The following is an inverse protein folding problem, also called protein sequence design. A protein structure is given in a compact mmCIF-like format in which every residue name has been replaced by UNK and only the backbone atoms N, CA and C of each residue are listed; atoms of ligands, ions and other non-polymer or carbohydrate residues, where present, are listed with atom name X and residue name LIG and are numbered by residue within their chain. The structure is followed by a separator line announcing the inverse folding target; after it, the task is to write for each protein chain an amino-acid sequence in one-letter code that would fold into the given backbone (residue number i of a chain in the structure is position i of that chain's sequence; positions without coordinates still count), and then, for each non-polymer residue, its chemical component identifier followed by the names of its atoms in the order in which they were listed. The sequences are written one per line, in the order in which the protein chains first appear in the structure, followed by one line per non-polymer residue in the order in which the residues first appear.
data_IF_309918780140
#
_entry.id   IF_309918780140
#
_cell.length_a   1.000
_cell.length_b   1.000
_cell.length_c   1.000
_cell.angle_alpha   90.00
_cell.angle_beta   90.00
_cell.angle_gamma   90.00
#
_symmetry.space_group_name_H-M   'P 1'
#
loop_
_entity.id
_entity.type
_entity.pdbx_description
1 polymer ?
#
# COMPACT_ATOMS: atom_id res chain seq x y z
N UNK A 1 14.15 -25.86 24.75
CA UNK A 1 13.32 -24.77 23.57
C UNK A 1 14.03 -25.42 21.62
N UNK A 2 14.74 -25.75 21.57
CA UNK A 2 14.64 -26.25 20.16
C UNK A 2 13.61 -26.89 19.93
N UNK A 3 13.03 -28.12 20.74
CA UNK A 3 11.68 -29.13 20.53
C UNK A 3 10.54 -28.07 20.43
N UNK A 4 10.54 -26.99 21.16
CA UNK A 4 9.17 -26.09 20.54
C UNK A 4 9.67 -25.42 19.33
N UNK A 5 10.48 -25.19 18.99
CA UNK A 5 10.78 -24.03 17.82
C UNK A 5 10.36 -25.44 17.32
N UNK A 6 11.61 -26.10 16.46
CA UNK A 6 10.88 -27.61 15.77
C UNK A 6 9.25 -27.86 15.39
N UNK A 7 8.86 -27.86 16.96
CA UNK A 7 7.41 -28.15 16.49
C UNK A 7 6.40 -26.84 15.84
N UNK A 8 7.07 -25.75 16.27
CA UNK A 8 6.33 -24.86 15.65
C UNK A 8 6.54 -24.38 14.34
N UNK A 9 7.68 -24.80 13.79
CA UNK A 9 7.80 -24.72 12.47
C UNK A 9 7.27 -26.07 11.46
N UNK A 10 7.11 -27.50 11.96
CA UNK A 10 6.18 -28.41 11.73
C UNK A 10 4.98 -28.39 11.66
N UNK A 11 4.69 -27.21 12.78
CA UNK A 11 3.15 -26.88 12.13
C UNK A 11 2.54 -25.65 11.41
N UNK A 12 3.68 -24.90 11.14
CA UNK A 12 3.74 -23.96 10.20
C UNK A 12 3.81 -24.55 8.60
N UNK A 13 3.95 -25.55 8.10
CA UNK A 13 3.85 -26.48 7.48
C UNK A 13 2.50 -26.51 6.74
N UNK A 14 1.34 -27.12 7.08
CA UNK A 14 0.36 -27.37 7.02
C UNK A 14 -0.24 -26.21 7.15
N UNK A 15 -0.12 -25.41 7.69
CA UNK A 15 -0.89 -23.97 7.88
C UNK A 15 -0.33 -22.99 6.14
N UNK A 16 1.08 -23.02 5.94
CA UNK A 16 0.98 -22.72 4.73
C UNK A 16 0.22 -23.38 3.73
N UNK A 17 0.41 -24.58 3.65
CA UNK A 17 -0.21 -25.77 2.51
C UNK A 17 -1.79 -25.37 2.07
N UNK A 18 -1.93 -25.16 3.53
CA UNK A 18 -3.81 -24.97 3.26
C UNK A 18 -3.88 -23.08 2.80
N UNK A 19 -3.07 -22.27 3.49
CA UNK A 19 -3.09 -21.39 2.81
C UNK A 19 -2.68 -21.26 1.35
N UNK A 20 -1.83 -21.67 1.03
CA UNK A 20 -1.54 -22.04 -0.88
C UNK A 20 -2.57 -22.45 -1.37
N UNK A 21 -3.09 -23.39 -0.73
CA UNK A 21 -4.34 -24.78 -1.54
C UNK A 21 -5.54 -23.47 -1.60
N UNK A 22 -6.37 -22.96 -0.70
CA UNK A 22 -7.17 -21.80 -0.82
C UNK A 22 -7.04 -20.82 -1.54
N UNK A 23 -5.80 -19.65 -1.24
CA UNK A 23 -5.57 -18.89 -2.01
C UNK A 23 -5.59 -19.64 -4.00
N UNK A 24 -4.97 -20.41 -4.14
CA UNK A 24 -4.49 -21.16 -5.40
C UNK A 24 -6.35 -21.27 -5.94
N UNK A 25 -6.75 -21.60 -4.83
CA UNK A 25 -8.69 -21.86 -5.75
C UNK A 25 -9.51 -20.78 -6.06
N UNK A 26 -9.28 -20.21 -5.20
CA UNK A 26 -9.87 -18.55 -4.94
C UNK A 26 -9.29 -17.66 -5.98
N UNK A 27 -7.86 -17.62 -6.37
CA UNK A 27 -7.76 -17.07 -7.80
C UNK A 27 -8.21 -17.77 -8.75
N UNK A 28 -8.12 -18.57 -9.22
CA UNK A 28 -8.95 -19.35 -10.51
C UNK A 28 -10.40 -19.46 -10.34
N UNK A 29 -11.16 -19.25 -9.07
CA UNK A 29 -12.93 -19.53 -9.19
C UNK A 29 -12.86 -17.97 -9.69
N UNK A 30 -11.68 -16.93 -9.18
CA UNK A 30 -12.01 -15.67 -9.47
C UNK A 30 -12.63 -15.62 -11.02
N UNK A 31 -13.57 -15.23 -11.48
CA UNK A 31 -14.21 -14.53 -13.02
C UNK A 31 -12.98 -13.53 -13.35
N UNK A 32 -12.46 -14.48 -14.71
CA UNK A 32 -11.45 -13.47 -15.00
C UNK A 32 -10.10 -14.41 -15.96
N UNK A 33 -9.17 -14.16 -16.64
CA UNK A 33 -7.86 -14.52 -16.71
C UNK A 33 -6.76 -13.23 -16.97
N UNK A 34 -6.33 -13.57 -15.83
CA UNK A 34 -4.51 -12.81 -16.08
C UNK A 34 -4.44 -11.76 -17.51
N UNK A 35 -4.71 -12.34 -18.42
CA UNK A 35 -4.44 -11.88 -19.57
C UNK A 35 -5.59 -11.00 -20.27
N UNK A 36 -6.75 -11.18 -19.96
CA UNK A 36 -7.87 -10.34 -20.37
C UNK A 36 -8.23 -9.07 -20.03
N UNK A 37 -6.98 -8.33 -19.47
CA UNK A 37 -6.93 -7.17 -18.97
C UNK A 37 -7.25 -5.91 -19.64
N UNK A 38 -6.23 -4.50 -19.65
CA UNK A 38 -6.66 -3.32 -20.14
C UNK A 38 -5.87 -3.38 -21.79
N UNK A 39 -5.76 -4.55 -22.70
CA UNK A 39 -5.29 -4.84 -24.08
C UNK A 39 -6.48 -6.17 -24.49
N UNK A 40 -7.35 -6.23 -25.36
CA UNK A 40 -8.00 -6.88 -25.88
C UNK A 40 -6.76 -7.56 -26.97
N UNK A 41 -5.72 -8.79 -26.70
CA UNK A 41 -4.92 -9.61 -27.45
C UNK A 41 -5.96 -10.48 -28.30
N UNK A 42 -5.21 -10.40 -29.68
CA UNK A 42 -5.75 -11.42 -30.34
C UNK A 42 -6.04 -13.04 -30.05
N UNK A 43 -7.22 -13.79 -30.65
CA UNK A 43 -7.14 -15.30 -29.79
C UNK A 43 -6.55 -16.02 -29.96
N UNK A 44 -5.59 -15.67 -31.37
CA UNK A 44 -4.41 -16.90 -31.64
C UNK A 44 -3.17 -16.62 -30.02
N UNK A 45 -3.03 -15.31 -30.45
CA UNK A 45 -1.83 -14.67 -29.13
C UNK A 45 -2.01 -15.51 -27.96
N UNK A 46 -3.68 -15.24 -27.35
CA UNK A 46 -3.94 -15.55 -26.12
C UNK A 46 -4.23 -16.97 -25.70
N UNK A 47 -4.06 -18.00 -26.55
CA UNK A 47 -3.80 -19.07 -26.77
C UNK A 47 -2.66 -20.12 -27.06
N UNK A 48 -1.70 -19.00 -27.26
CA UNK A 48 -0.45 -19.05 -27.00
C UNK A 48 0.38 -18.88 -25.80
N UNK A 49 -0.24 -18.27 -25.32
CA UNK A 49 0.39 -17.65 -23.86
C UNK A 49 -0.40 -18.48 -22.74
N UNK A 50 -1.74 -18.91 -22.62
CA UNK A 50 -2.19 -19.63 -21.75
C UNK A 50 -1.40 -21.57 -22.04
N UNK A 51 -1.38 -21.66 -23.14
CA UNK A 51 -0.45 -23.29 -23.68
C UNK A 51 0.76 -22.82 -22.93
N UNK A 52 1.62 -22.28 -23.12
CA UNK A 52 3.17 -21.40 -23.02
C UNK A 52 3.11 -21.58 -20.96
N UNK A 53 2.05 -20.91 -20.14
CA UNK A 53 1.81 -20.79 -18.75
C UNK A 53 1.02 -22.04 -18.57
N UNK A 54 0.63 -23.75 -19.33
CA UNK A 54 -0.23 -24.74 -18.80
C UNK A 54 -1.50 -24.27 -18.02
N UNK A 55 -2.31 -22.97 -18.30
CA UNK A 55 -3.33 -22.64 -17.72
C UNK A 55 -4.49 -23.67 -18.41
N UNK A 56 -3.96 -24.53 -19.47
CA UNK A 56 -4.56 -25.12 -20.02
C UNK A 56 -4.94 -26.52 -19.76
N UNK A 57 -4.02 -26.93 -18.87
CA UNK A 57 -4.28 -28.11 -18.25
C UNK A 57 -5.42 -28.57 -16.97
N UNK A 58 -5.38 -29.95 -16.37
CA UNK A 58 -6.20 -29.54 -15.73
C UNK A 58 -5.95 -29.05 -14.29
N UNK A 59 -7.01 -28.66 -13.03
CA UNK A 59 -6.81 -27.55 -12.31
C UNK A 59 -6.17 -28.55 -11.25
N UNK A 60 -5.72 -29.87 -11.06
CA UNK A 60 -5.11 -30.24 -10.30
C UNK A 60 -3.56 -30.26 -10.40
N UNK A 61 -3.33 -30.49 -11.96
CA UNK A 61 -2.11 -30.43 -12.65
C UNK A 61 -1.49 -29.29 -12.48
N UNK A 62 -2.25 -28.34 -12.44
CA UNK A 62 -1.81 -26.65 -12.51
C UNK A 62 -0.99 -26.43 -10.90
N UNK A 63 -1.97 -27.12 -9.98
CA UNK A 63 -1.94 -26.98 -8.45
C UNK A 63 -0.31 -28.00 -8.37
N UNK A 64 -0.35 -28.86 -8.90
CA UNK A 64 0.80 -29.86 -8.50
C UNK A 64 2.30 -29.15 -8.97
N UNK A 65 2.07 -28.48 -10.76
CA UNK A 65 3.04 -27.67 -11.04
C UNK A 65 3.38 -26.47 -10.11
N UNK A 66 2.39 -25.57 -9.38
CA UNK A 66 2.50 -24.75 -8.35
C UNK A 66 3.37 -25.31 -7.83
N UNK A 67 3.02 -26.12 -6.58
CA UNK A 67 3.39 -26.38 -5.12
C UNK A 67 4.83 -27.46 -5.77
N UNK A 68 5.44 -27.98 -6.61
CA UNK A 68 6.00 -28.20 -6.99
C UNK A 68 7.54 -26.79 -7.25
N UNK A 69 7.19 -26.08 -8.08
CA UNK A 69 7.94 -24.89 -8.27
C UNK A 69 7.98 -24.17 -6.99
N UNK A 70 6.96 -24.06 -6.24
CA UNK A 70 7.39 -23.47 -5.12
C UNK A 70 8.25 -23.84 -3.98
N UNK A 71 7.81 -25.48 -4.43
CA UNK A 71 9.16 -26.19 -3.30
C UNK A 71 10.68 -25.85 -3.89
N UNK A 72 10.60 -25.27 -4.44
CA UNK A 72 12.07 -25.58 -5.65
C UNK A 72 12.67 -23.90 -5.65
N UNK A 73 11.55 -22.92 -4.59
CA UNK A 73 11.48 -21.60 -4.47
C UNK A 73 11.58 -20.83 -5.82
N UNK A 74 11.29 -21.19 -6.61
CA UNK A 74 10.56 -20.87 -7.97
C UNK A 74 8.90 -19.98 -7.22
N UNK A 75 8.67 -18.90 -7.38
CA UNK A 75 7.31 -18.07 -7.42
C UNK A 75 6.64 -18.18 -8.85
N UNK A 76 7.25 -18.14 -10.23
CA UNK A 76 7.34 -17.69 -11.40
C UNK A 76 7.13 -16.83 -11.41
N UNK A 77 6.87 -16.91 -12.99
CA UNK A 77 6.72 -15.24 -13.50
C UNK A 77 5.96 -14.35 -13.10
N UNK A 78 5.80 -12.27 -13.17
CA UNK A 78 5.01 -12.43 -13.34
C UNK A 78 3.87 -11.80 -14.27
N UNK A 79 2.71 -12.32 -13.92
CA UNK A 79 1.38 -12.09 -14.90
C UNK A 79 1.66 -10.48 -15.08
N UNK A 80 2.14 -9.39 -14.27
CA UNK A 80 1.89 -8.29 -14.71
C UNK A 80 2.81 -7.57 -15.63
N UNK A 81 3.87 -8.06 -14.74
CA UNK A 81 5.78 -7.34 -15.33
C UNK A 81 6.17 -8.46 -16.35
N UNK A 82 5.88 -8.34 -17.68
CA UNK A 82 6.26 -9.43 -18.23
C UNK A 82 7.79 -10.03 -18.40
N UNK A 83 8.77 -9.26 -18.04
CA UNK A 83 9.86 -9.34 -18.18
C UNK A 83 10.47 -9.97 -16.81
N UNK A 84 10.14 -9.66 -15.78
CA UNK A 84 10.21 -10.08 -14.20
C UNK A 84 9.27 -11.04 -13.56
N UNK A 85 10.42 -12.27 -13.33
CA UNK A 85 9.98 -12.71 -12.50
C UNK A 85 9.08 -12.10 -10.60
N UNK A 86 8.73 -13.31 -10.22
CA UNK A 86 7.88 -12.57 -8.67
C UNK A 86 8.97 -12.83 -8.05
N UNK A 87 10.49 -14.26 -7.79
CA UNK A 87 11.51 -13.45 -7.11
C UNK A 87 12.44 -12.33 -7.52
N UNK A 88 12.35 -11.76 -8.49
CA UNK A 88 13.23 -10.60 -8.75
C UNK A 88 12.39 -9.77 -7.89
N UNK A 89 10.92 -9.71 -8.13
CA UNK A 89 10.65 -8.13 -7.89
C UNK A 89 10.37 -8.44 -6.16
N UNK A 90 10.47 -9.73 -5.91
CA UNK A 90 10.67 -9.45 -3.97
C UNK A 90 11.97 -9.33 -3.82
N UNK A 91 13.02 -9.77 -4.41
CA UNK A 91 14.56 -9.68 -4.48
C UNK A 91 14.76 -8.10 -3.84
N UNK A 92 14.03 -7.11 -4.74
CA UNK A 92 14.38 -5.77 -4.91
C UNK A 92 13.25 -4.73 -3.90
N UNK A 93 11.92 -5.40 -3.89
CA UNK A 93 11.27 -4.94 -2.86
C UNK A 93 11.21 -5.30 -1.18
N UNK A 94 11.62 -6.41 -0.93
CA UNK A 94 11.82 -6.92 -0.19
C UNK A 94 12.91 -6.23 1.12
N UNK A 95 13.95 -5.80 0.71
CA UNK A 95 15.13 -4.95 1.96
C UNK A 95 14.62 -3.78 1.58
N UNK A 96 14.09 -2.89 0.99
CA UNK A 96 13.31 -1.76 1.25
C UNK A 96 12.22 -1.75 2.19
N UNK A 97 11.41 -2.41 2.00
CA UNK A 97 10.10 -2.46 3.22
C UNK A 97 10.70 -2.92 4.45
N UNK A 98 11.61 -4.05 4.45
CA UNK A 98 12.22 -4.63 5.79
C UNK A 98 13.09 -3.26 6.57
N UNK A 99 13.39 -2.36 5.74
CA UNK A 99 14.23 -1.33 6.54
C UNK A 99 13.43 -0.62 6.85
N UNK A 100 11.91 0.06 5.98
CA UNK A 100 11.29 0.81 6.62
C UNK A 100 10.40 0.52 7.65
N UNK A 101 10.18 -0.17 7.46
CA UNK A 101 9.24 -1.81 8.72
C UNK A 101 9.70 -1.45 9.80
N UNK A 102 11.28 -2.10 9.88
CA UNK A 102 12.55 -2.24 11.20
C UNK A 102 12.24 -0.62 11.65
N UNK A 103 12.62 0.21 10.81
CA UNK A 103 12.72 1.73 11.79
C UNK A 103 11.31 2.10 12.15
N UNK A 104 9.89 1.86 11.81
CA UNK A 104 8.87 1.82 12.00
C UNK A 104 8.27 1.51 13.11
N UNK A 105 9.11 0.02 13.71
CA UNK A 105 8.93 -0.80 14.40
C UNK A 105 9.71 -0.35 15.45
N UNK A 106 10.40 0.00 15.45
CA UNK A 106 11.65 0.36 17.07
C UNK A 106 11.40 1.61 17.31
N UNK A 107 10.51 2.71 16.20
CA UNK A 107 10.42 4.08 16.84
C UNK A 107 9.12 3.78 17.25
N UNK A 108 7.85 2.73 17.23
CA UNK A 108 6.52 2.79 17.33
C UNK A 108 6.49 1.98 18.73
N UNK A 109 7.70 0.91 19.12
CA UNK A 109 7.63 0.24 20.25
C UNK A 109 7.99 0.86 21.14
N UNK A 110 9.18 1.70 21.14
CA UNK A 110 10.31 2.57 22.15
C UNK A 110 8.96 3.92 22.38
N UNK A 111 8.57 4.58 21.54
CA UNK A 111 7.76 5.91 21.35
C UNK A 111 6.47 5.61 22.78
N UNK A 112 5.98 4.26 21.72
CA UNK A 112 4.78 3.78 22.46
C UNK A 112 5.18 3.39 23.96
N UNK A 113 6.00 2.56 24.11
CA UNK A 113 6.14 2.19 25.22
C UNK A 113 6.55 3.44 26.54
N UNK A 114 7.58 4.74 25.70
CA UNK A 114 7.40 5.94 26.49
C UNK A 114 6.21 6.15 26.94
N UNK A 115 5.56 6.60 25.93
CA UNK A 115 4.21 7.35 26.27
C UNK A 115 2.62 6.80 27.13
N UNK A 116 2.85 5.33 26.64
CA UNK A 116 2.17 4.43 27.82
C UNK A 116 2.61 4.21 29.15
N UNK A 117 4.25 4.16 29.73
CA UNK A 117 4.66 4.17 30.69
C UNK A 117 4.71 5.53 31.83
N UNK A 118 4.63 6.73 30.71
CA UNK A 118 4.63 7.99 31.49
C UNK A 118 3.16 8.48 31.89
N UNK A 119 2.16 8.02 31.00
CA UNK A 119 0.46 8.34 31.25
C UNK A 119 0.02 6.94 31.86
N UNK A 120 1.02 5.95 32.12
CA UNK A 120 0.33 5.03 33.64
C UNK A 120 1.22 5.21 34.85
N UNK A 121 1.97 6.07 34.94
CA UNK A 121 3.13 6.75 36.33
C UNK A 121 1.68 8.44 36.59
N UNK A 122 1.54 8.89 35.73
CA UNK A 122 1.04 9.77 35.74
C UNK A 122 -1.14 9.79 35.75
N UNK A 123 -1.50 8.46 35.97
CA UNK A 123 -2.74 8.26 35.56
C UNK A 123 -3.77 9.24 36.26
N UNK A 124 -4.87 9.63 35.34
CA UNK A 124 -6.02 10.59 35.77
C UNK A 124 -5.49 12.01 35.70
N UNK A 125 -4.74 12.31 35.72
CA UNK A 125 -3.94 13.65 35.68
C UNK A 125 -4.25 14.69 34.16
N UNK A 126 -4.34 15.49 34.09
CA UNK A 126 -4.07 16.18 32.58
C UNK A 126 -2.47 15.64 31.51
N UNK A 127 -2.12 15.24 31.97
CA UNK A 127 -0.80 14.61 31.08
C UNK A 127 -1.24 13.21 30.82
N UNK A 128 -1.79 12.63 31.43
CA UNK A 128 -2.32 11.01 30.76
C UNK A 128 -3.42 11.63 29.92
N UNK A 129 -4.51 12.40 30.05
CA UNK A 129 -5.31 12.79 28.91
C UNK A 129 -4.79 13.30 27.84
N UNK A 130 -3.72 14.60 27.69
CA UNK A 130 -3.40 14.79 26.53
C UNK A 130 -2.37 13.66 25.94
N UNK A 131 -1.75 12.99 26.45
CA UNK A 131 -0.44 12.29 25.99
C UNK A 131 -1.75 10.84 25.32
N UNK A 132 -3.21 10.21 25.89
CA UNK A 132 -3.81 9.55 25.09
C UNK A 132 -4.35 10.23 24.00
N UNK A 133 -5.30 10.96 24.21
CA UNK A 133 -6.13 12.16 23.39
C UNK A 133 -4.80 11.95 22.17
N UNK A 134 -3.55 12.90 22.00
CA UNK A 134 -2.96 13.07 21.06
C UNK A 134 -2.29 11.41 20.39
N UNK A 135 -1.91 10.78 21.05
CA UNK A 135 -1.75 9.44 21.04
C UNK A 135 -2.95 8.94 20.07
N UNK A 136 -4.06 8.72 20.46
CA UNK A 136 -5.50 7.95 19.56
C UNK A 136 -5.30 8.48 18.51
N UNK A 137 -5.53 10.56 18.41
CA UNK A 137 -5.85 10.77 17.03
C UNK A 137 -4.96 9.92 16.14
N UNK A 138 -3.58 9.69 16.18
CA UNK A 138 -3.14 9.12 14.84
C UNK A 138 -3.84 7.61 14.52
N UNK A 139 -4.73 7.16 15.28
CA UNK A 139 -5.73 5.62 15.31
C UNK A 139 -6.03 6.05 14.06
N UNK A 140 -7.11 7.48 14.64
CA UNK A 140 -8.56 7.82 14.18
C UNK A 140 -8.62 8.70 12.45
N UNK A 141 -7.08 9.18 11.87
CA UNK A 141 -6.83 9.27 11.12
C UNK A 141 -6.54 8.35 9.96
N UNK A 142 -7.47 7.99 8.98
CA UNK A 142 -6.83 7.00 8.53
C UNK A 142 -5.69 7.21 7.52
N UNK A 143 -4.68 6.28 7.20
CA UNK A 143 -3.39 6.04 6.23
C UNK A 143 -3.03 6.71 5.64
N UNK A 144 -4.36 6.33 4.19
CA UNK A 144 -4.17 7.77 3.17
C UNK A 144 -4.90 8.76 3.47
N UNK A 145 -4.79 9.59 4.86
CA UNK A 145 -5.10 10.73 4.90
C UNK A 145 -3.98 11.37 5.32
N UNK A 146 -3.50 10.94 6.70
CA UNK A 146 -2.11 11.25 7.31
C UNK A 146 -0.83 11.15 6.06
N UNK A 147 -0.61 10.07 5.42
CA UNK A 147 0.38 9.83 4.63
C UNK A 147 0.61 11.11 3.60
N UNK A 148 -0.43 11.92 2.87
CA UNK A 148 -0.11 13.25 2.13
C UNK A 148 -0.12 14.12 2.83
N UNK A 149 -0.95 13.89 3.92
CA UNK A 149 -0.36 15.50 4.76
C UNK A 149 0.88 15.58 4.98
N UNK A 150 1.38 14.76 5.78
CA UNK A 150 2.54 14.60 5.96
C UNK A 150 4.10 15.03 4.77
N UNK A 151 3.47 14.94 3.75
CA UNK A 151 4.11 15.05 2.58
C UNK A 151 3.97 16.00 2.08
N UNK A 152 2.79 16.79 2.30
CA UNK A 152 2.55 18.13 2.00
C UNK A 152 2.80 18.82 2.86
N UNK A 153 2.84 18.96 3.89
CA UNK A 153 3.25 19.69 5.02
C UNK A 153 4.82 19.52 5.12
N UNK A 154 5.75 18.83 4.60
CA UNK A 154 7.29 18.38 5.48
C UNK A 154 8.02 18.69 3.70
N UNK A 155 7.45 17.92 2.56
CA UNK A 155 8.12 18.09 1.43
C UNK A 155 7.48 19.22 0.44
N UNK A 156 6.03 19.29 0.37
CA UNK A 156 4.94 20.79 -0.36
C UNK A 156 5.95 22.20 0.25
N UNK A 157 5.03 22.60 1.35
CA UNK A 157 5.09 23.72 2.12
C UNK A 157 6.34 24.04 2.83
N UNK A 158 7.23 22.96 3.88
CA UNK A 158 8.37 23.49 4.32
C UNK A 158 9.66 22.98 3.72
N UNK A 159 8.84 22.27 2.55
CA UNK A 159 10.72 21.55 1.71
C UNK A 159 12.18 21.02 1.97
N UNK A 160 11.30 20.94 3.83
CA UNK A 160 12.21 20.20 4.30
C UNK A 160 12.72 18.82 4.07
N UNK A 161 11.99 17.89 3.53
CA UNK A 161 12.20 16.60 3.40
C UNK A 161 11.56 16.27 2.03
N UNK A 162 12.22 15.23 0.81
CA UNK A 162 12.28 15.02 -0.31
C UNK A 162 10.79 14.18 -0.71
N UNK A 163 9.78 14.82 -1.49
CA UNK A 163 8.30 14.35 -1.52
C UNK A 163 8.30 12.55 -1.81
N UNK A 164 9.47 11.97 -2.26
CA UNK A 164 9.34 10.76 -2.48
C UNK A 164 10.74 10.25 -3.10
N UNK A 165 10.76 8.71 -3.26
CA UNK A 165 12.19 7.77 -4.05
C UNK A 165 12.92 7.00 -3.31
N UNK A 166 14.01 6.25 -3.16
CA UNK A 166 14.36 5.75 -2.10
C UNK A 166 15.15 6.12 -2.33
N UNK A 167 16.60 6.33 -2.89
CA UNK A 167 17.76 7.13 -2.84
C UNK A 167 18.45 6.89 -2.08
N UNK A 168 19.13 5.91 -2.14
CA UNK A 168 19.90 4.32 -2.20
C UNK A 168 19.54 4.60 0.02
N UNK A 169 18.33 4.71 -0.18
CA UNK A 169 18.23 4.42 1.72
C UNK A 169 18.79 5.85 2.10
N UNK A 170 18.57 6.82 1.76
CA UNK A 170 18.99 8.48 2.34
C UNK A 170 18.01 8.57 3.28
N UNK A 171 18.76 9.11 4.93
CA UNK A 171 17.76 9.33 5.73
C UNK A 171 16.20 10.66 5.90
N UNK A 172 16.82 11.47 4.54
CA UNK A 172 15.81 12.13 4.40
C UNK A 172 14.41 11.60 3.80
N UNK A 173 14.59 10.74 2.92
CA UNK A 173 13.69 9.64 2.53
C UNK A 173 12.96 8.92 3.49
N UNK A 174 13.50 8.31 4.24
CA UNK A 174 13.52 7.24 5.18
C UNK A 174 11.91 7.92 5.87
N UNK A 175 12.22 9.30 6.53
CA UNK A 175 11.50 10.12 7.71
C UNK A 175 10.10 9.79 7.84
N UNK A 176 9.47 10.43 6.10
CA UNK A 176 8.47 10.36 6.24
C UNK A 176 7.56 9.14 5.79
N UNK A 177 8.16 8.13 5.43
CA UNK A 177 7.38 6.77 5.49
C UNK A 177 7.51 6.23 6.65
N UNK A 178 8.59 6.31 7.22
CA UNK A 178 8.84 6.03 8.60
C UNK A 178 8.12 6.62 9.92
N UNK A 179 7.52 7.91 9.79
CA UNK A 179 7.21 8.63 10.87
C UNK A 179 5.23 8.41 10.26
N UNK A 180 4.74 8.40 9.04
CA UNK A 180 3.48 7.92 8.64
C UNK A 180 3.20 6.39 9.16
N UNK A 181 4.08 5.78 9.30
CA UNK A 181 3.78 3.94 9.13
C UNK A 181 3.64 4.14 11.09
N UNK A 182 4.79 5.02 12.21
CA UNK A 182 4.95 4.45 13.53
C UNK A 182 3.60 5.31 13.73
N UNK A 183 2.74 6.36 13.92
CA UNK A 183 1.85 7.14 14.43
C UNK A 183 1.39 6.15 15.01
N UNK A 184 0.36 5.17 13.90
CA UNK A 184 -0.69 4.36 13.93
C UNK A 184 -0.27 3.42 15.27
N UNK A 185 0.92 2.76 15.25
CA UNK A 185 1.43 1.90 16.22
C UNK A 185 1.70 2.58 17.42
N UNK A 186 2.43 3.60 17.50
CA UNK A 186 2.82 4.38 18.66
C UNK A 186 1.66 4.32 19.60
N UNK A 187 0.40 4.56 19.42
CA UNK A 187 -1.03 4.83 19.54
C UNK A 187 -1.55 3.39 20.45
N UNK A 188 -1.07 2.26 19.69
CA UNK A 188 -1.69 1.24 19.99
C UNK A 188 -1.25 0.70 20.82
N UNK A 189 0.50 0.75 20.80
CA UNK A 189 1.55 0.44 21.97
C UNK A 189 1.23 1.05 23.33
N UNK A 190 0.78 2.22 22.91
CA UNK A 190 1.31 3.41 24.32
C UNK A 190 -0.20 2.85 25.25
N UNK A 191 -1.28 2.46 24.23
CA UNK A 191 -2.50 2.42 25.19
C UNK A 191 -2.69 0.80 26.19
N UNK A 192 -1.76 -0.23 25.34
CA UNK A 192 -1.49 -1.45 25.80
C UNK A 192 -0.66 -1.20 26.66
N UNK A 193 0.46 -0.37 26.88
CA UNK A 193 1.24 -0.41 27.79
C UNK A 193 0.44 0.61 29.24
N UNK A 194 0.30 1.45 28.34
CA UNK A 194 -0.82 2.28 29.68
C UNK A 194 -1.53 1.13 30.64
N UNK A 195 -2.44 0.60 29.90
CA UNK A 195 -2.94 -0.58 30.43
C UNK A 195 -2.67 -1.38 31.53
N UNK A 196 -1.32 -2.22 30.69
CA UNK A 196 -0.67 -3.13 31.65
C UNK A 196 -0.01 -2.53 32.56
N UNK A 197 0.79 -1.20 32.71
CA UNK A 197 1.14 -0.82 33.65
C UNK A 197 0.51 -0.55 35.02
N UNK A 198 -0.63 -0.30 34.82
CA UNK A 198 -1.51 0.31 35.34
C UNK A 198 -2.31 -0.64 36.22
N UNK A 199 -2.41 -1.90 35.90
CA UNK A 199 -2.92 -3.11 36.53
C UNK A 199 -1.68 -3.93 37.12
N UNK A 200 -0.16 -3.76 36.97
CA UNK A 200 1.01 -4.11 37.54
C UNK A 200 0.88 -3.15 38.82
N UNK A 201 1.15 -1.87 38.54
CA UNK A 201 1.22 -0.96 39.78
C UNK A 201 0.49 -1.08 40.95
N UNK A 202 -1.31 -1.46 40.76
CA UNK A 202 -2.56 -1.87 41.42
C UNK A 202 -2.07 -2.79 42.47
N UNK A 203 -1.28 -4.05 41.82
CA UNK A 203 -0.85 -5.42 42.47
C UNK A 203 -0.32 -5.27 43.78
N UNK A 204 -0.51 -6.52 44.88
CA UNK A 204 -0.32 -6.40 46.61
C UNK A 204 0.96 -6.53 46.31
N UNK A 205 2.08 -7.29 45.16
CA UNK A 205 3.58 -6.93 45.57
C UNK A 205 4.06 -5.64 45.32
N UNK A 206 3.40 -4.49 44.64
CA UNK A 206 3.73 -3.39 44.48
C UNK A 206 3.41 -2.29 45.94
N UNK A 207 2.18 -2.86 46.17
CA UNK A 207 2.12 -2.18 47.63
C UNK A 207 3.18 -2.73 48.81
N UNK A 208 3.31 -3.82 49.04
CA UNK A 208 4.78 -4.76 49.78
C UNK A 208 5.93 -3.61 49.07
N UNK A 209 6.22 -3.56 48.22
CA UNK A 209 7.18 -2.88 47.92
C UNK A 209 7.44 -1.62 48.23
N UNK A 210 6.61 -0.61 47.97
CA UNK A 210 6.24 0.41 47.99
C UNK A 210 6.19 0.73 50.12
N UNK A 211 6.20 -0.52 51.05
CA UNK A 211 5.69 -0.27 52.37
C UNK A 211 7.55 -0.61 52.47
N UNK A 212 8.30 -1.41 52.10
CA UNK A 212 9.24 -1.56 51.88
C UNK A 212 10.18 0.15 52.02
N UNK A 213 9.61 1.08 51.36
CA UNK A 213 10.71 2.12 51.19
C UNK A 213 11.59 2.20 49.98
N UNK A 214 11.05 1.11 48.88
CA UNK A 214 11.74 1.31 47.55
C UNK A 214 11.78 2.29 46.83
N UNK A 215 12.24 3.48 45.92
CA UNK A 215 12.26 4.35 45.37
C UNK A 215 11.18 3.92 44.24
N UNK A 216 10.58 5.14 43.81
CA UNK A 216 9.69 5.20 42.39
C UNK A 216 10.21 4.03 41.01
N UNK A 217 11.39 4.83 40.99
CA UNK A 217 12.64 4.42 39.87
C UNK A 217 12.34 2.67 39.74
N UNK A 218 12.78 2.16 40.64
CA UNK A 218 13.23 0.71 41.26
C UNK A 218 11.95 0.27 41.04
N UNK A 219 10.93 0.47 41.58
CA UNK A 219 9.51 -0.19 41.13
C UNK A 219 9.01 -0.50 40.20
N UNK A 220 9.44 0.70 39.31
CA UNK A 220 8.65 0.49 38.17
C UNK A 220 10.11 -0.28 37.09
N UNK A 221 11.01 0.09 36.83
CA UNK A 221 11.88 0.07 36.33
C UNK A 221 12.17 -1.97 36.53
N UNK A 222 12.47 -2.10 37.63
CA UNK A 222 12.57 -3.75 37.96
C UNK A 222 11.33 -4.93 38.96
N UNK A 223 10.22 -3.94 39.10
CA UNK A 223 8.84 -4.55 39.61
C UNK A 223 8.01 -4.74 39.06
N UNK A 224 7.54 -3.28 38.34
CA UNK A 224 6.46 -3.35 37.05
C UNK A 224 6.44 -3.31 35.49
N UNK A 225 7.51 -3.19 35.71
CA UNK A 225 8.09 -3.03 34.03
C UNK A 225 7.78 -4.82 33.26
N UNK A 226 8.56 -5.60 34.14
CA UNK A 226 8.53 -7.04 33.73
C UNK A 226 7.19 -7.66 33.67
N UNK A 227 6.44 -7.52 34.47
CA UNK A 227 5.08 -8.14 34.68
C UNK A 227 4.05 -7.25 33.36
N UNK A 228 4.41 -6.82 33.11
CA UNK A 228 3.38 -5.75 32.36
C UNK A 228 4.07 -5.69 30.50
N UNK A 229 5.23 -6.20 30.40
CA UNK A 229 6.09 -6.48 29.50
C UNK A 229 5.20 -7.78 28.42
N UNK A 230 4.27 -8.36 29.46
CA UNK A 230 4.32 -9.90 28.89
C UNK A 230 2.90 -9.33 27.90
N UNK A 231 1.75 -8.95 28.32
CA UNK A 231 0.43 -8.52 26.57
C UNK A 231 1.85 -7.55 25.91
N UNK A 232 2.44 -6.59 25.76
CA UNK A 232 3.00 -6.10 25.27
C UNK A 232 3.85 -6.68 24.22
N UNK A 233 4.75 -7.71 24.48
CA UNK A 233 5.67 -8.65 23.61
C UNK A 233 4.71 -9.74 23.12
N UNK A 234 3.15 -10.07 23.06
CA UNK A 234 2.38 -10.69 22.48
C UNK A 234 1.80 -9.80 21.11
N UNK A 235 1.76 -8.54 21.26
CA UNK A 235 1.50 -7.55 20.81
C UNK A 235 2.18 -7.18 19.65
N UNK A 236 3.55 -6.66 19.88
CA UNK A 236 4.25 -6.72 18.98
C UNK A 236 4.69 -7.78 17.73
N UNK A 237 4.75 -8.98 17.88
CA UNK A 237 4.37 -9.83 16.72
C UNK A 237 3.61 -9.78 16.45
N UNK A 238 2.46 -9.43 15.97
CA UNK A 238 1.64 -9.61 15.14
C UNK A 238 1.62 -7.91 14.47
N UNK A 239 2.49 -6.72 15.23
CA UNK A 239 2.29 -5.72 14.89
C UNK A 239 3.81 -5.14 13.88
N UNK A 240 4.40 -6.09 14.42
CA UNK A 240 5.74 -6.22 13.63
C UNK A 240 5.41 -6.31 11.77
N UNK A 241 4.60 -8.14 11.29
CA UNK A 241 4.24 -8.12 10.45
C UNK A 241 3.02 -7.13 9.58
N UNK A 242 1.98 -6.68 10.58
CA UNK A 242 1.11 -5.37 10.60
C UNK A 242 1.92 -4.24 10.19
N UNK A 243 3.12 -3.95 10.27
CA UNK A 243 4.24 -2.84 9.82
C UNK A 243 4.48 -2.86 8.83
N UNK A 244 5.48 -4.18 8.53
CA UNK A 244 6.18 -4.31 7.40
C UNK A 244 5.39 -4.66 5.98
N UNK A 245 4.55 -5.25 5.99
CA UNK A 245 2.78 -5.54 5.03
C UNK A 245 1.94 -4.30 4.64
N UNK A 246 1.95 -3.35 5.51
CA UNK A 246 2.09 -2.08 4.75
C UNK A 246 2.13 -1.17 4.09
N UNK A 247 3.70 -1.53 3.81
CA UNK A 247 4.36 -0.84 3.02
C UNK A 247 4.42 -1.24 1.60
N UNK A 248 3.85 -2.59 1.53
CA UNK A 248 4.01 -3.16 0.26
C UNK A 248 2.76 -2.77 -0.74
N UNK A 249 1.96 -1.68 -0.49
CA UNK A 249 0.99 -1.16 -1.01
C UNK A 249 1.17 -0.01 -1.49
N UNK A 250 1.89 1.00 -1.41
CA UNK A 250 2.63 1.77 -1.88
C UNK A 250 3.56 1.70 -3.54
N UNK A 251 2.73 2.44 -4.31
CA UNK A 251 3.12 2.76 -5.54
C UNK A 251 5.13 2.53 -6.52
N UNK A 252 5.43 2.11 -5.09
CA UNK A 252 7.23 2.05 -5.61
C UNK A 252 7.60 1.17 -5.96
N UNK A 253 6.56 0.38 -6.81
CA UNK A 253 6.41 -0.54 -7.82
C UNK A 253 6.54 0.06 -9.06
N UNK A 254 6.73 1.05 -9.14
CA UNK A 254 6.74 1.57 -10.70
C UNK A 254 8.03 1.47 -10.97
N UNK A 255 8.93 0.27 -11.87
CA UNK A 255 9.98 0.53 -11.79
C UNK A 255 10.41 1.31 -13.34
N UNK A 256 11.03 2.37 -12.62
CA UNK A 256 11.41 3.58 -13.27
C UNK A 256 10.97 3.85 -14.95
N UNK A 257 9.47 4.36 -15.45
CA UNK A 257 9.62 4.28 -16.73
C UNK A 257 10.62 5.09 -17.30
N UNK A 258 11.39 4.28 -18.27
CA UNK A 258 12.77 4.62 -19.18
C UNK A 258 11.45 5.79 -20.05
N UNK A 259 11.09 6.79 -19.55
CA UNK A 259 10.43 7.26 -21.05
C UNK A 259 11.74 7.94 -21.50
N UNK A 260 12.03 7.38 -22.67
CA UNK A 260 13.50 8.26 -23.44
C UNK A 260 12.86 9.76 -23.91
N UNK A 261 13.82 10.41 -23.30
CA UNK A 261 13.77 11.99 -23.68
C UNK A 261 12.80 12.58 -24.71
N UNK A 262 11.74 12.63 -24.60
CA UNK A 262 11.27 13.05 -25.63
C UNK A 262 11.47 14.18 -25.85
N UNK A 263 12.37 14.54 -26.76
CA UNK A 263 13.27 15.90 -27.37
C UNK A 263 12.12 16.78 -27.94
N UNK A 264 11.21 17.62 -26.99
CA UNK A 264 10.41 18.59 -27.83
C UNK A 264 11.15 19.52 -28.64
N UNK A 265 11.20 18.86 -30.08
CA UNK A 265 11.69 19.85 -31.45
C UNK A 265 10.75 21.07 -31.00
N UNK A 266 11.37 22.34 -30.78
CA UNK A 266 10.80 23.36 -30.57
C UNK A 266 11.02 23.77 -32.25
N UNK A 267 9.87 23.71 -33.02
CA UNK A 267 9.57 23.92 -34.54
C UNK A 267 8.08 24.74 -34.33
N UNK A 268 8.13 25.66 -33.66
CA UNK A 268 6.84 26.90 -34.30
C UNK A 268 7.13 27.74 -34.85
N UNK A 269 6.68 28.13 -35.85
CA UNK A 269 7.40 29.60 -36.45
C UNK A 269 6.81 30.58 -36.10
N UNK A 270 7.25 31.72 -35.36
CA UNK A 270 6.59 33.11 -35.16
C UNK A 270 6.17 33.83 -36.72
N UNK A 271 4.49 33.67 -36.33
CA UNK A 271 3.91 34.65 -37.11
C UNK A 271 4.37 36.08 -36.85
N UNK A 272 4.58 37.07 -37.73
CA UNK A 272 5.17 38.15 -37.37
C UNK A 272 3.95 38.74 -37.53
N UNK A 273 3.55 39.58 -36.26
CA UNK A 273 2.51 41.27 -36.65
C UNK A 273 3.29 42.10 -37.86
N UNK A 274 2.39 42.52 -38.61
CA UNK A 274 2.39 43.43 -39.51
C UNK A 274 1.17 44.56 -38.51
N UNK A 275 1.69 46.37 -38.76
CA UNK A 275 0.93 47.09 -38.11
C UNK A 275 0.85 48.11 -39.18
N UNK A 276 -0.53 48.11 -39.98
CA UNK A 276 -1.29 49.27 -40.64
C UNK A 276 -2.49 49.06 -41.31
N UNK A 277 -2.89 49.66 -41.48
CA UNK A 277 -4.76 50.51 -41.74
C UNK A 277 -5.70 49.87 -40.43
N UNK A 278 -6.05 51.21 -40.25
CA UNK A 278 -7.05 52.02 -41.01
C UNK A 278 -8.23 51.16 -40.81
N UNK A 279 -9.46 52.08 -40.38
CA UNK A 279 -9.95 53.19 -40.42
C UNK A 279 -11.45 53.30 -39.72
N UNK A 280 -11.67 54.25 -38.50
CA UNK A 280 -13.31 54.71 -38.64
C UNK A 280 -14.55 53.84 -38.20
N UNK A 281 -14.94 54.14 -36.98
CA UNK A 281 -16.35 54.19 -37.03
C UNK A 281 -17.44 54.12 -35.67
N UNK A 282 -17.23 54.56 -34.45
CA UNK A 282 -18.70 54.96 -34.14
C UNK A 282 -19.35 53.95 -33.51
N UNK A 283 -19.54 55.19 -31.93
CA UNK A 283 -20.65 54.70 -31.04
C UNK A 283 -21.32 53.58 -30.12
N UNK A 284 -21.82 53.18 -28.96
CA UNK A 284 -21.80 54.11 -27.72
C UNK A 284 -22.85 53.39 -26.93
N UNK A 285 -22.58 53.27 -25.63
CA UNK A 285 -23.43 53.70 -23.96
C UNK A 285 -24.09 52.43 -24.16
N UNK A 286 -23.39 51.74 -22.63
CA UNK A 286 -24.15 51.45 -21.17
C UNK A 286 -25.29 51.11 -20.78
N UNK A 287 -25.63 49.97 -19.65
CA UNK A 287 -25.52 49.01 -19.58
C UNK A 287 -27.41 48.51 -18.93
N UNK A 288 -27.85 47.88 -18.57
CA UNK A 288 -28.72 47.25 -17.55
C UNK A 288 -29.26 46.10 -17.31
N UNK A 289 -28.92 45.18 -16.12
CA UNK A 289 -29.85 44.51 -15.02
C UNK A 289 -30.51 42.77 -15.39
N UNK A 290 -29.86 42.24 -14.58
CA UNK A 290 -30.50 41.19 -13.82
C UNK A 290 -30.92 39.90 -14.53
N UNK A 291 -31.29 38.75 -13.44
CA UNK A 291 -31.85 37.50 -13.09
C UNK A 291 -31.55 36.30 -13.79
N UNK A 292 -30.85 35.46 -12.83
CA UNK A 292 -31.29 33.86 -12.10
C UNK A 292 -31.06 32.90 -13.09
N UNK A 293 -30.50 31.65 -12.29
CA UNK A 293 -31.45 30.45 -12.41
C UNK A 293 -30.92 29.47 -13.86
N UNK A 294 -30.53 28.18 -13.35
CA UNK A 294 -30.29 27.03 -13.89
C UNK A 294 -31.16 26.82 -14.99
N UNK A 295 -30.78 25.29 -15.65
CA UNK A 295 -31.21 24.19 -15.56
C UNK A 295 -30.14 22.97 -15.93
N UNK A 296 -30.45 22.00 -15.11
CA UNK A 296 -31.13 20.73 -15.16
C UNK A 296 -30.85 19.77 -16.32
N UNK A 297 -30.49 18.81 -16.07
CA UNK A 297 -30.56 17.63 -17.14
C UNK A 297 -32.32 16.98 -17.32
N UNK A 298 -31.79 16.36 -18.63
CA UNK A 298 -33.09 15.25 -18.26
C UNK A 298 -32.67 13.80 -18.58
N UNK A 299 -33.24 13.03 -18.50
CA UNK A 299 -33.11 11.33 -18.36
C UNK A 299 -34.69 10.98 -19.13
N UNK A 300 -34.39 10.06 -20.52
CA UNK A 300 -35.67 9.03 -20.14
C UNK A 300 -34.87 7.75 -21.32
N UNK A 301 -34.80 6.83 -20.61
CA UNK A 301 -35.78 5.15 -21.22
C UNK A 301 -36.71 5.48 -22.39
N UNK A 302 -36.46 4.46 -23.20
CA UNK A 302 -37.58 2.88 -23.75
C UNK A 302 -37.02 2.20 -24.95
N UNK A 303 -36.79 1.38 -24.62
CA UNK A 303 -36.41 0.00 -25.72
C UNK A 303 -37.30 -0.27 -26.40
N UNK A 304 -37.60 -0.71 -27.98
CA UNK A 304 -36.78 -2.66 -27.98
C UNK A 304 -36.92 -2.69 -29.92
N UNK A 305 -36.12 -3.66 -30.24
CA UNK A 305 -36.04 -4.26 -31.35
C UNK A 305 -36.10 -4.05 -32.83
N UNK A 306 -35.21 -4.52 -33.53
CA UNK A 306 -35.21 -5.27 -34.59
C UNK A 306 -34.06 -6.02 -35.21
N UNK A 307 -33.68 -7.09 -35.78
CA UNK A 307 -33.37 -7.59 -37.04
C UNK A 307 -34.26 -8.43 -37.81
N UNK A 308 -34.24 -8.76 -38.92
CA UNK A 308 -32.86 -9.33 -39.63
C UNK A 308 -32.95 -9.22 -41.29
N UNK A 309 -31.59 -9.68 -41.57
CA UNK A 309 -31.52 -10.03 -42.86
C UNK A 309 -31.29 -8.73 -43.90
N UNK A 310 -29.77 -8.77 -44.33
CA UNK A 310 -29.19 -8.75 -45.97
C UNK A 310 -28.40 -8.13 -45.97
N UNK A 311 -27.36 -9.24 -46.95
CA UNK A 311 -26.32 -8.36 -47.28
C UNK A 311 -24.86 -10.17 -47.46
N UNK A 312 -25.58 -10.91 -48.63
CA UNK A 312 -24.44 -11.92 -48.45
C UNK A 312 -23.72 -11.22 -49.98
N UNK A 313 -22.23 -11.97 -50.14
CA UNK A 313 -22.09 -11.67 -51.09
C UNK A 313 -20.95 -10.23 -52.07
N UNK A 314 -19.96 -9.57 -51.65
CA UNK A 314 -18.52 -10.07 -53.06
C UNK A 314 -17.70 -9.60 -51.38
N UNK A 315 -16.14 -10.56 -51.62
CA UNK A 315 -15.27 -10.95 -52.82
C UNK A 315 -14.83 -12.10 -52.43
N UNK A 316 -14.74 -12.99 -53.56
CA UNK A 316 -13.53 -14.08 -53.33
C UNK A 316 -12.71 -13.67 -54.00
N UNK A 317 -11.64 -14.04 -53.77
CA UNK A 317 -10.30 -14.10 -55.05
C UNK A 317 -9.34 -12.90 -55.24
N UNK A 318 -8.14 -13.48 -54.99
CA UNK A 318 -7.01 -12.42 -55.04
C UNK A 318 -5.61 -12.91 -54.20
N UNK A 319 -5.33 -14.10 -54.65
CA UNK A 319 -4.15 -14.80 -54.64
C UNK A 319 -3.04 -14.63 -53.55
N UNK A 320 -3.24 -15.82 -52.79
CA UNK A 320 -1.76 -16.42 -52.31
C UNK A 320 -0.59 -15.84 -53.00
N UNK A 321 0.38 -16.07 -52.10
CA UNK A 321 1.87 -16.66 -52.16
C UNK A 321 3.16 -15.38 -52.00
N UNK A 322 3.87 -16.20 -50.95
CA UNK A 322 5.03 -16.36 -50.63
C UNK A 322 5.78 -16.72 -49.19
N UNK A 323 6.71 -17.91 -49.05
CA UNK A 323 7.44 -18.29 -48.17
C UNK A 323 8.39 -17.52 -47.64
N UNK A 324 9.47 -17.87 -47.27
CA UNK A 324 10.38 -17.62 -46.65
C UNK A 324 11.17 -16.64 -45.89
N UNK A 325 11.41 -16.56 -44.59
CA UNK A 325 12.41 -16.56 -43.69
C UNK A 325 12.50 -16.55 -42.26
#
# INVERSE_FOLDING_TARGET
MLKFIIKRILAAIPTMLVLITVSFFLMRLAPGSPFTGERNLPPAVLANIEAKYHLNDPMYLQYFHYVKQLAQGDLGPSFKYKDFSVNELLAQALPVSLEIGLYSFVIAAVLGMLLGIVAALKQNTWADYTLMTLAMTGVVVPSFVKAPILVLIFAVILQWLPAGGWNDGALPNLILPVAALSISYVSSISRITRGAMIEVLNSPFIRTARAKGLPMRTIVLKHALRPALLPIVSYLGPALVGIIRRDCGGNHLQPARHRPAFRQRRTQPRLRHDPRADHIGGRARHPLQRRSRHPLCPDRSKNPLLTPRAAQRTLSDGLTARQAV
#
